data_IF_150351663779
#
_entry.id   IF_150351663779
#
_cell.length_a   1.000
_cell.length_b   1.000
_cell.length_c   1.000
_cell.angle_alpha   90.00
_cell.angle_beta   90.00
_cell.angle_gamma   90.00
#
_symmetry.space_group_name_H-M   'P 1'
#
loop_
_entity.id
_entity.type
_entity.pdbx_description
1 polymer ?
#
# COMPACT_ATOMS: atom_id res chain seq x y z
N UNK A 1 2.04 18.91 -20.53
CA UNK A 1 1.87 17.88 -18.99
C UNK A 1 3.26 18.19 -18.42
N UNK A 2 4.37 18.48 -18.76
CA UNK A 2 5.68 18.25 -17.52
C UNK A 2 5.09 19.40 -16.43
N UNK A 3 4.60 20.33 -17.35
CA UNK A 3 4.80 21.89 -16.30
C UNK A 3 3.53 21.78 -15.25
N UNK A 4 2.83 21.33 -15.87
CA UNK A 4 1.90 20.64 -14.63
C UNK A 4 2.26 20.08 -13.08
N UNK A 5 2.88 19.25 -13.62
CA UNK A 5 3.55 18.19 -12.61
C UNK A 5 4.72 18.79 -11.56
N UNK A 6 5.79 19.85 -12.49
CA UNK A 6 6.62 20.53 -11.53
C UNK A 6 5.88 22.08 -10.92
N UNK A 7 4.76 22.60 -11.47
CA UNK A 7 3.94 23.29 -10.42
C UNK A 7 3.64 22.54 -8.97
N UNK A 8 3.08 21.39 -9.42
CA UNK A 8 2.20 20.51 -8.09
C UNK A 8 3.55 20.22 -7.11
N UNK A 9 5.20 19.56 -8.08
CA UNK A 9 5.88 19.54 -7.10
C UNK A 9 6.15 20.41 -6.12
N UNK A 10 6.64 21.41 -6.97
CA UNK A 10 7.31 22.40 -6.53
C UNK A 10 6.45 23.00 -5.17
N UNK A 11 4.63 23.06 -5.22
CA UNK A 11 4.10 23.40 -4.20
C UNK A 11 3.99 22.91 -2.99
N UNK A 12 4.23 21.12 -3.05
CA UNK A 12 4.48 19.96 -2.14
C UNK A 12 5.70 20.42 -1.62
N UNK A 13 6.63 20.92 -2.47
CA UNK A 13 8.37 20.85 -1.44
C UNK A 13 8.06 22.54 -0.61
N UNK A 14 7.36 23.48 -1.18
CA UNK A 14 7.36 24.76 -0.66
C UNK A 14 6.36 24.66 0.38
N UNK A 15 5.28 23.81 0.58
CA UNK A 15 4.51 23.58 1.87
C UNK A 15 5.08 22.69 2.82
N UNK A 16 5.95 21.75 2.20
CA UNK A 16 7.06 20.85 3.00
C UNK A 16 8.04 21.73 3.80
N UNK A 17 8.74 22.54 3.18
CA UNK A 17 9.45 23.73 3.95
C UNK A 17 8.98 24.77 4.71
N UNK A 18 7.70 25.11 4.30
CA UNK A 18 7.09 25.93 5.55
C UNK A 18 6.62 25.05 6.53
N UNK A 19 6.12 23.65 6.38
CA UNK A 19 5.97 22.89 7.62
C UNK A 19 7.23 23.06 8.57
N UNK A 20 8.60 22.93 7.72
CA UNK A 20 9.63 22.82 8.57
C UNK A 20 10.47 24.00 9.34
N UNK A 21 9.80 24.76 8.65
CA UNK A 21 9.96 26.11 9.16
C UNK A 21 9.17 26.48 10.24
N UNK A 22 7.74 26.52 10.01
CA UNK A 22 6.69 26.54 11.05
C UNK A 22 6.86 25.82 12.66
N UNK A 23 7.58 24.44 12.29
CA UNK A 23 7.81 23.15 13.63
C UNK A 23 8.94 23.77 13.73
N UNK A 24 10.02 24.24 13.09
CA UNK A 24 11.40 24.63 13.73
C UNK A 24 12.29 23.31 13.60
N UNK A 25 13.40 23.78 12.87
CA UNK A 25 14.42 22.49 13.08
C UNK A 25 14.80 21.95 14.29
N UNK A 26 14.77 22.76 15.24
CA UNK A 26 15.50 22.26 16.56
C UNK A 26 14.64 21.48 17.28
N UNK A 27 12.98 21.62 16.82
CA UNK A 27 12.41 20.56 17.48
C UNK A 27 12.18 19.38 16.87
N UNK A 28 12.13 19.43 15.51
CA UNK A 28 12.15 18.28 14.59
C UNK A 28 13.57 17.05 15.20
N UNK A 29 15.04 17.85 15.43
CA UNK A 29 15.49 16.75 15.73
C UNK A 29 15.65 16.53 17.15
N UNK A 30 14.97 17.58 17.82
CA UNK A 30 14.85 17.16 19.60
C UNK A 30 13.93 15.85 19.66
N UNK A 31 13.03 15.96 18.86
CA UNK A 31 12.01 14.84 18.72
C UNK A 31 12.80 13.57 18.10
N UNK A 32 13.77 14.11 17.03
CA UNK A 32 14.34 12.17 16.54
C UNK A 32 15.31 11.99 17.67
N UNK A 33 15.79 12.79 18.14
CA UNK A 33 16.73 12.07 19.28
C UNK A 33 16.11 12.01 20.37
N UNK A 34 14.84 12.06 20.94
CA UNK A 34 14.04 11.60 21.44
C UNK A 34 13.55 10.12 21.64
N UNK A 35 13.69 9.66 19.98
CA UNK A 35 13.40 8.15 20.14
C UNK A 35 14.40 7.52 20.03
N UNK A 36 15.75 7.77 20.38
CA UNK A 36 16.91 7.35 20.60
C UNK A 36 17.09 6.11 19.44
N UNK A 37 18.14 5.40 19.68
CA UNK A 37 18.95 4.61 19.16
C UNK A 37 18.06 2.90 19.22
N UNK A 38 17.68 3.16 20.41
CA UNK A 38 16.39 1.90 21.17
C UNK A 38 15.05 1.92 20.73
N UNK A 39 14.64 2.98 20.41
CA UNK A 39 13.20 3.14 19.75
C UNK A 39 13.69 2.84 18.28
N UNK A 40 14.98 3.74 17.40
CA UNK A 40 15.08 3.28 16.16
C UNK A 40 15.18 2.13 15.58
N UNK A 41 15.94 1.26 16.54
CA UNK A 41 16.05 -0.15 16.48
C UNK A 41 15.05 -1.11 16.28
N UNK A 42 13.77 -0.80 17.53
CA UNK A 42 12.83 -1.55 17.65
C UNK A 42 11.69 -0.95 16.56
N UNK A 43 11.93 -0.08 15.72
CA UNK A 43 11.01 0.70 14.81
C UNK A 43 11.48 -0.28 13.37
N UNK A 44 13.09 -0.27 13.16
CA UNK A 44 13.75 -1.27 12.15
C UNK A 44 13.30 -2.45 12.27
N UNK A 45 13.07 -3.21 13.65
CA UNK A 45 12.79 -4.87 14.01
C UNK A 45 11.12 -4.77 13.74
N UNK A 46 10.52 -3.78 13.99
CA UNK A 46 9.43 -3.73 13.67
C UNK A 46 8.84 -4.10 12.04
N UNK A 47 9.71 -3.22 11.22
CA UNK A 47 9.28 -2.97 9.93
C UNK A 47 10.08 -4.71 8.99
N UNK A 48 11.20 -5.26 9.42
CA UNK A 48 11.67 -6.56 9.38
C UNK A 48 10.64 -7.30 9.56
N UNK A 49 9.79 -7.35 10.61
CA UNK A 49 9.11 -8.17 10.84
C UNK A 49 8.03 -8.43 10.42
N UNK A 50 7.07 -6.90 9.99
CA UNK A 50 6.43 -6.77 9.09
C UNK A 50 6.42 -7.41 7.87
N UNK A 51 7.85 -7.18 6.63
CA UNK A 51 8.33 -7.64 5.75
C UNK A 51 7.72 -8.71 5.62
N UNK A 52 8.35 -9.49 6.39
CA UNK A 52 8.26 -11.20 6.56
C UNK A 52 7.31 -11.53 6.64
N UNK A 53 6.31 -10.82 7.41
CA UNK A 53 4.61 -11.64 8.11
C UNK A 53 3.82 -10.89 6.44
N UNK A 54 4.33 -9.89 5.99
CA UNK A 54 3.32 -9.48 4.57
C UNK A 54 4.11 -10.20 3.35
N UNK A 55 5.47 -10.45 3.30
CA UNK A 55 5.93 -11.74 2.28
C UNK A 55 5.31 -13.18 2.74
N UNK A 56 5.61 -13.25 3.65
CA UNK A 56 4.77 -14.75 3.88
C UNK A 56 2.85 -14.76 3.07
N UNK A 57 2.59 -13.62 3.57
CA UNK A 57 0.94 -13.96 3.37
C UNK A 57 0.56 -13.79 1.56
N UNK A 58 1.84 -13.04 1.27
CA UNK A 58 1.74 -13.12 -0.21
C UNK A 58 2.39 -14.18 -0.88
N UNK A 59 3.25 -15.11 -0.18
CA UNK A 59 3.49 -16.44 -0.80
C UNK A 59 2.75 -17.63 -0.42
N UNK A 60 1.54 -17.63 0.45
CA UNK A 60 0.80 -18.00 0.39
C UNK A 60 -0.75 -18.25 -0.59
N UNK A 61 -0.37 -16.87 -1.59
CA UNK A 61 -1.42 -16.79 -2.34
C UNK A 61 -0.93 -17.71 -3.54
N UNK A 62 0.44 -18.44 -3.59
CA UNK A 62 0.70 -19.19 -4.86
C UNK A 62 0.60 -20.74 -4.64
N UNK A 63 0.08 -21.51 -5.69
CA UNK A 63 -0.07 -22.84 -5.72
C UNK A 63 1.28 -23.87 -5.03
N UNK A 64 0.41 -24.67 -3.96
CA UNK A 64 1.55 -25.69 -3.48
C UNK A 64 2.76 -26.11 -4.69
N UNK A 65 2.40 -26.25 -5.40
CA UNK A 65 2.72 -26.75 -7.40
C UNK A 65 4.31 -25.86 -7.74
N UNK A 66 3.99 -24.44 -7.11
CA UNK A 66 4.91 -23.62 -7.37
C UNK A 66 6.47 -23.87 -7.36
N UNK A 67 6.75 -24.66 -5.82
CA UNK A 67 8.27 -24.49 -5.50
C UNK A 67 8.62 -23.76 -5.04
N UNK A 68 8.32 -22.63 -4.66
CA UNK A 68 8.89 -21.22 -5.08
C UNK A 68 8.35 -20.67 -3.28
N UNK A 69 10.13 -20.27 -2.88
CA UNK A 69 10.53 -19.88 -1.50
C UNK A 69 9.78 -18.63 -1.14
N UNK A 70 9.14 -18.67 0.42
CA UNK A 70 8.56 -17.74 0.98
C UNK A 70 9.54 -16.35 1.19
N UNK A 71 11.15 -16.37 1.29
CA UNK A 71 11.94 -15.35 1.24
C UNK A 71 11.79 -14.61 0.11
N UNK A 72 11.59 -15.43 -1.30
CA UNK A 72 11.75 -14.69 -2.43
C UNK A 72 10.63 -13.24 -2.34
N UNK A 73 9.28 -13.80 -1.68
CA UNK A 73 8.39 -12.75 -1.47
C UNK A 73 8.20 -12.20 -0.48
N UNK A 74 8.83 -12.18 0.25
CA UNK A 74 9.69 -11.13 1.38
C UNK A 74 10.65 -10.15 0.64
N UNK A 75 11.24 -10.54 -0.05
CA UNK A 75 11.94 -9.61 -1.25
C UNK A 75 11.28 -8.97 -2.11
N UNK A 76 10.68 -9.24 -2.66
CA UNK A 76 9.97 -9.22 -3.83
C UNK A 76 9.20 -7.74 -2.97
N UNK A 77 8.38 -8.05 -2.19
CA UNK A 77 7.54 -7.31 -1.14
C UNK A 77 8.50 -5.63 -0.82
N UNK A 78 9.48 -6.02 -0.27
CA UNK A 78 11.05 -5.08 0.41
C UNK A 78 10.96 -4.13 -0.86
N UNK A 79 11.22 -4.67 -1.67
CA UNK A 79 11.75 -4.13 -3.21
C UNK A 79 10.65 -3.17 -3.57
N UNK A 80 9.20 -3.84 -3.71
CA UNK A 80 8.07 -3.14 -3.99
C UNK A 80 7.80 -1.68 -3.20
N UNK A 81 7.36 -2.03 -2.05
CA UNK A 81 7.59 -0.88 -0.98
C UNK A 81 8.76 0.37 -1.15
N UNK A 82 9.45 -0.05 -0.89
CA UNK A 82 10.88 0.59 -1.42
C UNK A 82 10.46 1.15 -2.70
N UNK A 83 10.64 0.73 -3.41
CA UNK A 83 10.50 1.33 -4.88
C UNK A 83 9.33 2.18 -5.01
N UNK A 84 8.35 1.86 -3.95
CA UNK A 84 7.06 2.83 -3.68
C UNK A 84 7.65 4.08 -3.10
N UNK A 85 8.58 3.82 -1.91
CA UNK A 85 8.12 5.17 -1.16
C UNK A 85 9.83 6.02 -1.71
N UNK A 86 10.73 5.56 -2.26
CA UNK A 86 11.80 6.19 -2.54
C UNK A 86 12.10 6.79 -3.89
N UNK A 87 11.36 6.23 -4.99
CA UNK A 87 11.76 6.26 -6.35
C UNK A 87 10.35 7.67 -6.19
N UNK A 88 10.74 8.62 -7.50
CA UNK A 88 9.60 9.60 -7.78
C UNK A 88 8.74 9.12 -8.61
N UNK A 89 8.21 7.79 -8.48
CA UNK A 89 7.18 6.90 -9.11
C UNK A 89 5.78 6.88 -8.34
N UNK A 90 4.85 7.04 -9.09
CA UNK A 90 3.24 6.59 -8.19
C UNK A 90 3.32 5.57 -7.46
N UNK A 91 2.90 4.58 -6.48
CA UNK A 91 2.27 3.61 -6.35
C UNK A 91 2.69 2.14 -6.86
N UNK A 92 2.27 2.52 -8.33
CA UNK A 92 1.95 1.57 -9.44
C UNK A 92 3.07 1.31 -9.71
N UNK A 93 4.39 2.24 -9.73
CA UNK A 93 6.17 1.64 -10.64
C UNK A 93 6.05 0.82 -9.19
N UNK A 94 6.15 0.96 -7.81
CA UNK A 94 6.84 0.16 -7.40
C UNK A 94 5.97 -1.59 -7.30
N UNK A 95 4.75 -1.20 -7.52
CA UNK A 95 3.86 -2.33 -7.84
C UNK A 95 4.50 -3.41 -8.89
N UNK A 96 4.72 -2.83 -10.17
CA UNK A 96 5.54 -3.20 -11.45
C UNK A 96 6.89 -3.70 -11.05
N UNK A 97 7.90 -2.82 -10.35
CA UNK A 97 8.70 -3.49 -9.63
C UNK A 97 8.48 -4.51 -9.12
N UNK A 98 7.95 -4.91 -8.12
CA UNK A 98 7.99 -6.27 -6.94
C UNK A 98 7.31 -7.19 -8.27
N UNK A 99 6.76 -6.82 -9.15
CA UNK A 99 6.32 -7.78 -10.00
C UNK A 99 7.59 -8.56 -10.98
N UNK A 100 8.21 -7.60 -11.58
CA UNK A 100 9.43 -8.03 -11.88
C UNK A 100 10.53 -8.54 -10.98
N UNK A 101 10.95 -8.32 -9.95
CA UNK A 101 11.72 -8.91 -8.83
C UNK A 101 11.33 -10.45 -8.81
N UNK A 102 10.49 -11.01 -8.64
CA UNK A 102 9.96 -12.14 -8.81
C UNK A 102 9.81 -12.82 -10.27
N UNK A 103 9.84 -12.30 -11.11
CA UNK A 103 9.82 -12.86 -12.65
C UNK A 103 11.31 -13.18 -12.78
N UNK A 104 12.51 -12.53 -11.73
CA UNK A 104 13.88 -12.42 -11.96
C UNK A 104 14.00 -13.59 -11.33
N UNK A 105 13.38 -13.92 -10.10
CA UNK A 105 13.56 -15.15 -9.36
C UNK A 105 13.23 -16.47 -10.01
N UNK A 106 12.65 -16.33 -10.93
CA UNK A 106 12.01 -17.52 -11.57
C UNK A 106 10.42 -17.72 -11.68
N UNK A 107 9.78 -17.00 -10.62
CA UNK A 107 7.99 -17.43 -10.87
C UNK A 107 7.79 -16.78 -11.93
N UNK A 108 6.61 -17.66 -12.66
CA UNK A 108 6.07 -17.02 -14.01
C UNK A 108 5.68 -15.46 -14.05
N UNK A 109 5.61 -15.04 -15.20
CA UNK A 109 5.19 -13.78 -15.09
C UNK A 109 3.86 -13.63 -14.99
N UNK A 110 2.81 -14.48 -15.26
CA UNK A 110 0.82 -14.52 -15.09
C UNK A 110 0.68 -15.00 -13.80
N UNK A 111 1.45 -15.68 -12.98
CA UNK A 111 1.55 -16.15 -11.89
C UNK A 111 1.46 -15.10 -10.84
N UNK A 112 3.06 -14.34 -11.12
CA UNK A 112 3.70 -13.30 -10.24
C UNK A 112 2.92 -12.13 -10.46
N UNK A 113 1.69 -11.75 -11.94
CA UNK A 113 1.06 -10.72 -11.81
C UNK A 113 -0.13 -10.89 -10.86
N UNK A 114 -0.72 -12.15 -11.35
CA UNK A 114 -1.91 -12.80 -10.65
C UNK A 114 -1.83 -12.63 -9.01
N UNK A 115 -1.13 -12.99 -8.21
CA UNK A 115 -0.44 -13.24 -6.70
C UNK A 115 -0.38 -11.84 -6.43
N UNK A 116 0.32 -11.05 -7.38
CA UNK A 116 0.57 -9.52 -6.57
C UNK A 116 -1.14 -8.88 -6.53
N UNK A 117 -1.78 -8.82 -7.79
CA UNK A 117 -3.24 -8.41 -7.61
C UNK A 117 -4.13 -8.59 -6.47
N UNK A 118 -4.40 -10.12 -6.24
CA UNK A 118 -5.25 -10.38 -5.13
C UNK A 118 -3.89 -9.92 -3.90
N UNK A 119 -2.66 -9.58 -3.30
CA UNK A 119 -2.23 -9.14 -2.30
C UNK A 119 -2.22 -7.61 -2.19
N UNK A 120 -2.52 -7.08 -3.33
CA UNK A 120 -2.94 -5.54 -2.91
C UNK A 120 -4.53 -5.48 -2.48
N UNK A 121 -5.28 -6.26 -3.65
CA UNK A 121 -6.13 -6.16 -2.56
C UNK A 121 -6.90 -6.86 -1.63
N UNK A 122 -6.11 -7.16 -1.14
CA UNK A 122 -5.66 -7.94 0.16
C UNK A 122 -5.82 -7.14 1.29
N UNK A 123 -4.49 -6.25 0.67
CA UNK A 123 -3.82 -5.05 1.81
C UNK A 123 -5.06 -4.00 1.40
N UNK A 124 -5.59 -3.52 0.45
CA UNK A 124 -6.67 -2.37 0.53
C UNK A 124 -7.85 -2.95 1.06
N UNK A 125 -8.35 -4.01 1.51
CA UNK A 125 -9.26 -4.37 2.31
C UNK A 125 -9.21 -4.39 3.57
N UNK A 126 -7.94 -5.16 4.28
CA UNK A 126 -7.21 -4.61 5.74
C UNK A 126 -6.88 -3.41 5.76
N UNK A 127 -6.57 -2.52 4.74
CA UNK A 127 -6.72 -1.21 5.27
C UNK A 127 -7.60 -0.36 5.56
N UNK A 128 -8.85 -0.50 4.63
CA UNK A 128 -10.30 -0.39 4.88
C UNK A 128 -11.27 -1.11 6.06
N UNK A 129 -10.65 -2.36 6.45
CA UNK A 129 -10.51 -2.96 8.33
C UNK A 129 -10.07 -1.89 8.95
N UNK A 130 -8.97 -1.64 9.03
CA UNK A 130 -8.38 -1.17 9.94
C UNK A 130 -8.84 0.59 10.12
N UNK A 131 -8.98 1.41 9.29
CA UNK A 131 -9.58 2.46 9.35
C UNK A 131 -11.18 2.49 9.97
N UNK A 132 -11.68 1.53 9.60
CA UNK A 132 -13.25 1.75 10.22
C UNK A 132 -13.04 1.25 11.80
N UNK A 133 -12.02 0.17 12.24
CA UNK A 133 -11.72 -0.23 13.58
C UNK A 133 -11.41 1.33 14.50
N UNK A 134 -10.46 2.35 13.84
CA UNK A 134 -9.94 3.16 14.40
C UNK A 134 -11.13 3.92 14.14
N UNK A 135 -11.87 4.46 13.77
CA UNK A 135 -12.80 5.00 13.43
C UNK A 135 -13.41 5.00 14.65
N UNK A 136 -13.86 3.62 14.87
CA UNK A 136 -14.86 2.84 15.97
C UNK A 136 -14.15 3.27 17.19
N UNK A 137 -13.19 2.99 17.55
CA UNK A 137 -12.22 3.30 18.67
C UNK A 137 -12.00 4.25 18.96
N UNK A 138 -12.11 5.41 17.98
CA UNK A 138 -12.21 7.35 18.22
C UNK A 138 -13.49 7.28 18.76
N UNK A 139 -14.72 7.11 18.27
CA UNK A 139 -15.74 7.48 18.36
C UNK A 139 -16.39 7.05 19.54
N UNK A 140 -16.02 6.02 20.34
CA UNK A 140 -15.98 5.25 21.82
C UNK A 140 -15.08 6.06 22.92
N UNK A 141 -13.85 6.15 21.95
CA UNK A 141 -13.07 6.93 23.44
C UNK A 141 -12.76 8.14 22.90
N UNK A 142 -13.21 9.07 22.42
CA UNK A 142 -12.59 10.23 22.51
C UNK A 142 -14.52 11.34 22.93
N UNK A 143 -13.82 12.35 23.42
CA UNK A 143 -14.81 13.63 23.70
C UNK A 143 -15.32 13.77 22.56
N UNK A 144 -16.88 14.27 22.26
CA UNK A 144 -17.90 14.34 21.54
C UNK A 144 -17.40 16.60 21.36
N UNK A 145 -16.10 16.35 20.94
CA UNK A 145 -16.02 18.29 20.35
C UNK A 145 -16.28 18.72 19.07
N UNK A 146 -16.97 19.77 18.45
CA UNK A 146 -16.76 19.56 17.39
C UNK A 146 -15.59 19.26 16.63
N UNK A 147 -14.74 19.50 16.49
CA UNK A 147 -13.56 19.17 15.39
C UNK A 147 -13.43 17.51 15.94
N UNK A 148 -13.58 16.81 16.83
CA UNK A 148 -13.92 15.65 17.02
C UNK A 148 -15.22 14.88 15.96
N UNK A 149 -15.74 15.61 16.15
CA UNK A 149 -17.32 15.06 15.54
C UNK A 149 -16.91 15.34 13.95
N UNK A 150 -16.37 16.68 13.42
CA UNK A 150 -16.25 16.87 12.30
C UNK A 150 -15.25 16.04 11.40
N UNK A 151 -13.84 15.98 12.51
CA UNK A 151 -12.96 14.58 11.86
C UNK A 151 -13.92 13.50 11.12
N UNK A 152 -14.11 13.26 12.42
CA UNK A 152 -14.77 11.48 12.36
C UNK A 152 -16.01 11.68 10.88
N UNK A 153 -16.39 12.56 11.18
CA UNK A 153 -17.62 12.51 9.88
C UNK A 153 -16.73 12.59 8.51
N UNK A 154 -15.86 13.24 8.63
CA UNK A 154 -14.66 13.18 7.54
C UNK A 154 -14.07 11.89 6.82
N UNK A 155 -14.21 10.98 8.21
CA UNK A 155 -13.46 9.73 7.99
C UNK A 155 -14.64 8.96 7.47
N UNK A 156 -15.33 8.90 8.02
CA UNK A 156 -16.60 7.73 7.97
C UNK A 156 -17.27 7.88 6.04
N UNK A 157 -16.99 9.11 5.77
CA UNK A 157 -16.86 9.51 4.37
C UNK A 157 -16.14 8.89 3.45
N UNK A 158 -14.72 8.96 4.03
CA UNK A 158 -13.59 8.19 3.40
C UNK A 158 -13.61 6.96 3.37
N UNK A 159 -14.16 6.35 4.18
CA UNK A 159 -14.61 5.00 5.21
C UNK A 159 -15.65 4.14 3.74
N UNK A 160 -16.66 4.85 3.52
CA UNK A 160 -17.39 4.13 3.00
C UNK A 160 -17.26 4.74 1.21
N UNK A 161 -16.73 5.48 0.94
CA UNK A 161 -15.69 5.75 -0.47
C UNK A 161 -14.99 4.61 -0.44
N UNK A 162 -13.69 4.29 0.11
CA UNK A 162 -12.90 3.42 0.13
C UNK A 162 -13.69 1.60 -0.01
N UNK A 163 -15.05 1.61 0.95
CA UNK A 163 -15.33 0.18 1.03
C UNK A 163 -16.17 -0.15 -0.92
N UNK A 164 -16.96 1.21 -1.01
CA UNK A 164 -17.10 0.89 -2.40
C UNK A 164 -16.52 0.73 -3.49
N UNK A 165 -15.47 1.44 -3.45
CA UNK A 165 -14.07 1.73 -4.14
C UNK A 165 -13.50 -0.35 -3.98
N UNK A 166 -13.40 -0.56 -3.25
CA UNK A 166 -12.99 -1.67 -3.07
C UNK A 166 -13.81 -3.05 -3.45
N UNK A 167 -15.55 -3.09 -3.30
CA UNK A 167 -16.19 -3.72 -3.69
C UNK A 167 -16.41 -4.03 -4.94
N UNK A 168 -16.35 -2.62 -5.56
CA UNK A 168 -16.31 -2.54 -7.13
C UNK A 168 -15.21 -3.39 -7.60
N UNK A 169 -13.49 -2.95 -6.91
CA UNK A 169 -12.36 -3.47 -7.63
C UNK A 169 -12.62 -5.40 -7.39
N UNK A 170 -12.85 -5.35 -6.11
CA UNK A 170 -13.21 -7.41 -6.12
C UNK A 170 -14.42 -7.72 -7.21
N UNK A 171 -15.39 -6.97 -7.38
CA UNK A 171 -16.26 -7.36 -8.56
C UNK A 171 -15.49 -7.68 -9.70
N UNK A 172 -14.56 -6.25 -10.06
CA UNK A 172 -14.06 -6.59 -11.37
C UNK A 172 -13.14 -8.03 -11.37
N UNK A 173 -12.26 -8.13 -10.30
CA UNK A 173 -11.33 -9.25 -10.22
C UNK A 173 -12.26 -10.91 -10.37
N UNK A 174 -13.45 -10.54 -10.03
CA UNK A 174 -14.26 -11.75 -9.78
C UNK A 174 -14.56 -12.17 -11.59
N UNK A 175 -15.46 -10.56 -12.04
CA UNK A 175 -15.92 -10.90 -13.45
C UNK A 175 -14.91 -10.98 -14.21
N UNK A 176 -14.00 -10.15 -14.37
CA UNK A 176 -12.95 -9.71 -15.34
C UNK A 176 -12.55 -11.44 -15.98
N UNK A 177 -12.03 -12.81 -15.39
CA UNK A 177 -11.58 -13.44 -15.28
C UNK A 177 -12.79 -14.32 -16.45
N UNK A 178 -13.92 -13.96 -16.41
CA UNK A 178 -14.97 -14.70 -17.15
C UNK A 178 -15.04 -13.61 -18.52
N UNK A 179 -15.41 -12.66 -18.69
CA UNK A 179 -14.69 -11.44 -19.34
C UNK A 179 -13.45 -11.96 -20.53
N UNK A 180 -12.73 -11.96 -20.08
CA UNK A 180 -11.42 -12.64 -20.75
C UNK A 180 -11.38 -13.42 -21.32
N UNK A 181 -12.19 -14.82 -20.62
CA UNK A 181 -11.91 -16.37 -21.08
C UNK A 181 -13.23 -16.38 -22.04
N UNK A 182 -13.89 -15.36 -22.29
CA UNK A 182 -15.25 -15.18 -23.49
C UNK A 182 -14.51 -14.22 -24.27
N UNK A 183 -13.66 -13.26 -24.59
CA UNK A 183 -12.81 -12.34 -25.36
C UNK A 183 -11.77 -13.62 -26.32
N UNK A 184 -10.89 -14.35 -24.84
CA UNK A 184 -10.04 -15.40 -25.87
C UNK A 184 -10.58 -16.54 -26.59
N UNK A 185 -11.65 -16.84 -26.16
CA UNK A 185 -12.53 -18.21 -27.24
C UNK A 185 -13.42 -17.25 -28.34
N UNK A 186 -13.43 -16.06 -28.44
CA UNK A 186 -13.80 -15.59 -29.58
C UNK A 186 -12.52 -15.18 -30.47
N UNK A 187 -11.50 -15.36 -29.97
CA UNK A 187 -10.59 -14.58 -30.81
C UNK A 187 -9.68 -16.21 -31.32
N UNK A 188 -10.19 -17.28 -30.25
CA UNK A 188 -9.34 -18.52 -30.94
C UNK A 188 -10.39 -19.32 -31.89
N UNK A 189 -11.77 -18.77 -32.09
CA UNK A 189 -12.80 -18.82 -32.69
C UNK A 189 -12.76 -18.66 -34.48
N UNK A 190 -12.21 -17.74 -34.52
CA UNK A 190 -11.95 -17.10 -35.92
C UNK A 190 -10.43 -17.16 -36.65
#
# INVERSE_FOLDING_TARGET
MKWRTLIIAGLGLALALYLVWYVGLGGILAAAVAVGWGGFALLCLGSVALFGLLGSAWHVLLPASSGAGAWIFVRARLVRDSASEVLPFSQLGGIAIGVRALILQGVSAPLASASLIVDVTTEMLAQIAYLALGIAIVSARLPRTSIVTSLTRAALISLALGAIAGVLFLAVQRYGQRITARIAAAVTRG
#
